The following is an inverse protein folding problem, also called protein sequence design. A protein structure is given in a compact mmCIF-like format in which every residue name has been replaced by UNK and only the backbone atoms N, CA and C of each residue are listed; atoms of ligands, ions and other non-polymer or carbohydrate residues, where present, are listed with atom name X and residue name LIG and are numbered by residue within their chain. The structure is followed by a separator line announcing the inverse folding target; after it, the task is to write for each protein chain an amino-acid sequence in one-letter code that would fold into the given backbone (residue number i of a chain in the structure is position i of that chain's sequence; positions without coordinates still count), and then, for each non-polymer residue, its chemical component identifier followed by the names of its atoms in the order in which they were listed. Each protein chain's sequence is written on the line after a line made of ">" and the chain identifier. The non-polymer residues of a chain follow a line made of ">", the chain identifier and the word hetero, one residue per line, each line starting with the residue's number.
data_IF_641331616556
#
_entry.id   IF_641331616556
#
_cell.length_a   1.000
_cell.length_b   1.000
_cell.length_c   1.000
_cell.angle_alpha   90.00
_cell.angle_beta   90.00
_cell.angle_gamma   90.00
#
_symmetry.space_group_name_H-M   'P 1'
#
loop_
_entity.id
_entity.type
_entity.pdbx_description
1 polymer ?
#
# COMPACT_ATOMS: atom_id res chain seq x y z
N UNK A 1 -13.63 -1.60 -18.54
CA UNK A 1 -13.19 -2.61 -18.47
C UNK A 1 -12.88 -3.64 -19.37
N UNK A 2 -12.86 -3.60 -20.61
CA UNK A 2 -13.41 -4.47 -22.04
C UNK A 2 -11.61 -4.01 -22.63
N UNK A 3 -11.56 -2.71 -23.03
CA UNK A 3 -10.46 -2.26 -23.31
C UNK A 3 -9.00 -2.85 -23.10
N UNK A 4 -8.98 -3.82 -23.50
CA UNK A 4 -7.27 -4.24 -22.96
C UNK A 4 -6.26 -3.08 -22.53
N UNK A 5 -5.99 -2.47 -23.97
CA UNK A 5 -4.81 -1.11 -24.12
C UNK A 5 -5.07 -0.33 -23.25
N UNK A 6 -6.32 -0.12 -22.65
CA UNK A 6 -7.09 1.34 -21.95
C UNK A 6 -5.80 1.46 -20.63
N UNK A 7 -5.74 0.44 -19.81
CA UNK A 7 -5.17 0.04 -18.46
C UNK A 7 -3.39 0.67 -18.90
N UNK A 8 -3.01 0.11 -19.95
CA UNK A 8 -1.86 0.66 -20.33
C UNK A 8 -1.61 1.97 -20.54
N UNK A 9 -2.54 2.80 -21.38
CA UNK A 9 -2.41 4.14 -21.51
C UNK A 9 -3.30 5.27 -20.54
N UNK A 10 -3.61 4.80 -19.46
CA UNK A 10 -3.94 5.36 -18.32
C UNK A 10 -2.52 5.57 -16.99
N UNK A 11 -1.94 3.85 -17.05
CA UNK A 11 -0.54 3.98 -16.84
C UNK A 11 0.70 5.30 -16.89
N UNK A 12 0.88 5.24 -18.94
CA UNK A 12 1.23 6.12 -19.36
C UNK A 12 1.43 7.47 -18.65
N UNK A 13 0.39 8.06 -18.00
CA UNK A 13 0.02 9.15 -17.94
C UNK A 13 0.93 9.20 -16.58
N UNK A 14 1.34 8.26 -15.57
CA UNK A 14 2.04 8.56 -14.76
C UNK A 14 3.79 8.21 -14.57
N UNK A 15 4.01 7.95 -16.23
CA UNK A 15 5.52 7.63 -16.15
C UNK A 15 5.80 6.54 -15.80
N UNK A 16 5.20 5.57 -15.86
CA UNK A 16 5.46 3.96 -15.29
C UNK A 16 6.86 3.06 -15.55
N UNK A 17 7.50 3.01 -15.29
CA UNK A 17 9.25 2.22 -15.61
C UNK A 17 9.42 1.29 -14.75
N UNK A 18 10.90 0.98 -14.94
CA UNK A 18 11.39 -0.62 -14.36
C UNK A 18 11.72 0.02 -12.87
N UNK A 19 11.68 1.15 -12.15
CA UNK A 19 11.88 1.38 -10.80
C UNK A 19 10.28 1.01 -9.60
N UNK A 20 9.42 0.70 -10.76
CA UNK A 20 8.19 0.68 -10.30
C UNK A 20 7.16 -1.05 -10.10
N UNK A 21 6.62 -0.45 -9.59
CA UNK A 21 5.53 -1.58 -9.14
C UNK A 21 4.36 -1.42 -9.42
N UNK A 22 3.33 -2.36 -10.06
CA UNK A 22 2.21 -2.09 -10.83
C UNK A 22 1.28 -3.53 -10.52
N UNK A 23 0.10 -3.04 -9.30
CA UNK A 23 -0.71 -4.51 -9.24
C UNK A 23 -1.32 -4.61 -9.41
N UNK A 24 -2.18 -5.19 -10.34
CA UNK A 24 -3.47 -5.38 -10.93
C UNK A 24 -4.36 -6.25 -10.04
N UNK A 25 -5.81 -5.42 -10.07
CA UNK A 25 -6.25 -6.06 -8.91
C UNK A 25 -7.88 -6.17 -9.11
N UNK A 26 -8.13 -7.59 -9.89
CA UNK A 26 -9.33 -8.37 -10.30
C UNK A 26 -10.15 -9.58 -9.58
N UNK A 27 -11.03 -9.64 -8.89
CA UNK A 27 -11.61 -10.34 -8.30
C UNK A 27 -11.89 -11.88 -9.15
N UNK A 28 -11.94 -11.31 -10.05
CA UNK A 28 -12.50 -12.84 -11.22
C UNK A 28 -11.04 -12.93 -11.87
N UNK A 29 -10.47 -12.35 -11.56
CA UNK A 29 -8.54 -12.16 -12.91
C UNK A 29 -9.24 -12.10 -13.83
N UNK A 30 -10.15 -11.99 -14.74
CA UNK A 30 -10.42 -11.83 -15.76
C UNK A 30 -10.43 -10.78 -16.73
N UNK A 31 -10.59 -9.34 -16.50
CA UNK A 31 -10.66 -8.49 -16.35
C UNK A 31 -9.59 -7.66 -17.28
N UNK A 32 -10.43 -7.94 -19.21
CA UNK A 32 -9.27 -7.14 -20.04
C UNK A 32 -7.83 -5.82 -19.72
N UNK A 33 -8.38 -5.13 -18.96
CA UNK A 33 -8.37 -3.76 -18.75
C UNK A 33 -6.78 -3.98 -17.94
N UNK A 34 -6.92 -4.59 -17.10
CA UNK A 34 -5.94 -5.29 -16.06
C UNK A 34 -5.08 -6.06 -16.47
N UNK A 35 -5.52 -7.33 -16.89
CA UNK A 35 -4.59 -8.39 -17.86
C UNK A 35 -3.70 -7.48 -19.22
N UNK A 36 -4.15 -6.64 -19.41
CA UNK A 36 -3.12 -6.02 -20.39
C UNK A 36 -2.90 -5.13 -19.99
N UNK A 37 -2.87 -4.44 -18.88
CA UNK A 37 -1.84 -3.28 -18.09
C UNK A 37 -0.79 -3.99 -17.84
N UNK A 38 -0.83 -5.07 -17.23
CA UNK A 38 -0.32 -5.77 -16.52
C UNK A 38 0.73 -6.58 -17.93
N UNK A 39 0.65 -7.12 -18.85
CA UNK A 39 1.78 -7.61 -19.94
C UNK A 39 2.53 -6.23 -20.09
N UNK A 40 1.47 -5.06 -20.57
CA UNK A 40 2.79 -3.82 -20.82
C UNK A 40 3.68 -3.41 -20.17
N UNK A 41 3.12 -3.69 -19.16
CA UNK A 41 3.91 -3.43 -17.72
C UNK A 41 5.22 -4.09 -17.70
N UNK A 42 5.45 -5.35 -18.27
CA UNK A 42 6.45 -6.36 -18.05
C UNK A 42 6.94 -6.17 -19.24
N UNK A 43 6.67 -5.79 -20.37
CA UNK A 43 7.27 -5.44 -21.53
C UNK A 43 8.17 -4.07 -21.26
N UNK A 44 7.86 -3.10 -20.45
CA UNK A 44 8.34 -1.94 -19.85
C UNK A 44 9.43 -2.46 -18.61
N UNK A 45 9.73 -3.94 -18.31
CA UNK A 45 10.42 -4.07 -17.29
C UNK A 45 10.06 -3.65 -15.78
N UNK A 46 8.76 -2.61 -15.70
CA UNK A 46 8.11 -2.82 -14.23
C UNK A 46 8.01 -4.49 -13.45
N UNK A 47 8.03 -4.09 -12.15
CA UNK A 47 7.80 -5.18 -11.40
C UNK A 47 5.97 -5.76 -11.73
N UNK A 48 5.63 -6.34 -11.84
CA UNK A 48 4.16 -6.99 -11.42
C UNK A 48 3.48 -7.64 -10.82
N UNK A 49 2.73 -7.54 -9.86
CA UNK A 49 1.92 -8.24 -9.20
C UNK A 49 0.42 -8.65 -9.56
N UNK A 50 -0.20 -9.35 -8.97
CA UNK A 50 -1.95 -9.42 -8.94
C UNK A 50 -1.93 -10.14 -8.03
N UNK A 51 -3.15 -9.52 -7.43
CA UNK A 51 -4.53 -9.60 -6.41
C UNK A 51 -5.63 -10.39 -7.12
N UNK A 52 -6.13 -11.74 -6.97
CA UNK A 52 -7.82 -12.36 -7.27
C UNK A 52 -8.20 -13.57 -6.15
N UNK A 53 -9.51 -13.58 -6.27
CA UNK A 53 -10.08 -14.70 -5.68
C UNK A 53 -10.27 -15.97 -6.66
N UNK A 54 -9.81 -16.14 -7.98
CA UNK A 54 -9.61 -17.20 -8.84
C UNK A 54 -8.24 -17.57 -8.96
N UNK A 55 -8.09 -18.80 -8.69
CA UNK A 55 -6.86 -19.49 -9.06
C UNK A 55 -6.74 -19.84 -10.34
N UNK A 56 -5.48 -19.32 -11.14
CA UNK A 56 -5.87 -20.06 -12.59
C UNK A 56 -6.17 -19.33 -13.61
N UNK A 57 -6.49 -17.74 -12.86
CA UNK A 57 -7.07 -16.94 -13.73
C UNK A 57 -6.25 -16.19 -14.52
N UNK A 58 -6.50 -15.64 -16.05
CA UNK A 58 -4.99 -14.95 -17.09
C UNK A 58 -4.94 -13.43 -15.92
N UNK A 59 -4.98 -12.98 -15.33
CA UNK A 59 -3.89 -12.15 -13.83
C UNK A 59 -2.69 -13.30 -13.68
N UNK A 60 -3.55 -14.34 -12.91
CA UNK A 60 -2.28 -14.97 -12.66
C UNK A 60 -1.57 -15.53 -13.35
N UNK A 61 -1.37 -15.49 -14.02
CA UNK A 61 -0.90 -15.76 -15.50
C UNK A 61 0.56 -15.05 -16.09
N UNK A 62 0.23 -13.57 -15.91
CA UNK A 62 0.98 -12.85 -16.70
C UNK A 62 1.53 -11.79 -15.61
N UNK A 63 1.27 -11.80 -14.50
CA UNK A 63 1.63 -11.01 -13.36
C UNK A 63 3.34 -11.96 -12.98
N UNK A 64 4.33 -11.20 -12.23
CA UNK A 64 5.46 -11.81 -12.27
C UNK A 64 5.01 -12.10 -10.15
N UNK A 65 4.07 -12.06 -10.17
CA UNK A 65 4.12 -12.15 -8.54
C UNK A 65 2.33 -12.43 -8.06
N UNK A 66 1.81 -13.43 -8.03
CA UNK A 66 0.28 -14.09 -7.71
C UNK A 66 -0.02 -13.96 -6.30
N UNK A 67 -1.11 -13.00 -5.96
CA UNK A 67 -1.42 -13.37 -4.84
C UNK A 67 -2.62 -13.91 -5.18
N UNK A 68 -3.32 -15.05 -4.52
CA UNK A 68 -4.40 -15.61 -4.80
C UNK A 68 -5.80 -15.93 -3.56
N UNK A 69 -6.51 -14.86 -3.08
CA UNK A 69 -7.54 -15.59 -1.54
C UNK A 69 -8.62 -16.10 -2.02
N UNK A 70 -9.30 -17.73 -2.05
CA UNK A 70 -9.99 -18.57 -2.57
C UNK A 70 -11.00 -17.59 -1.32
N UNK A 71 -12.25 -16.97 -1.87
CA UNK A 71 -13.13 -16.77 -0.58
C UNK A 71 -14.15 -17.48 -0.62
N UNK A 72 -14.43 -18.53 -1.66
CA UNK A 72 -15.80 -19.36 -2.08
C UNK A 72 -16.86 -18.41 -2.52
N UNK A 73 -17.73 -18.96 -3.09
CA UNK A 73 -18.98 -18.11 -3.95
C UNK A 73 -19.65 -17.32 -2.66
N UNK A 74 -19.67 -16.39 -3.78
CA UNK A 74 -20.41 -15.08 -2.69
C UNK A 74 -21.83 -15.35 -2.35
N UNK A 75 -22.40 -14.42 -1.54
CA UNK A 75 -23.97 -14.80 -0.98
C UNK A 75 -25.12 -14.09 -2.34
N UNK A 76 -24.71 -13.13 -3.04
CA UNK A 76 -25.37 -12.60 -4.46
C UNK A 76 -24.27 -12.94 -5.77
N UNK A 77 -24.61 -13.91 -6.29
CA UNK A 77 -23.58 -14.38 -7.39
C UNK A 77 -23.58 -13.70 -8.23
N UNK A 78 -22.13 -13.51 -8.79
CA UNK A 78 -21.55 -13.27 -9.94
C UNK A 78 -21.50 -11.41 -8.73
N UNK A 79 -21.27 -11.24 -7.70
CA UNK A 79 -20.95 -9.81 -7.26
C UNK A 79 -19.68 -10.05 -6.22
N UNK A 80 -18.98 -10.19 -6.70
CA UNK A 80 -17.19 -10.11 -5.89
C UNK A 80 -17.24 -8.55 -4.95
N UNK A 81 -18.41 -8.11 -4.24
CA UNK A 81 -18.03 -7.14 -3.75
C UNK A 81 -17.90 -7.60 -1.72
N UNK A 82 -18.71 -8.59 -1.26
CA UNK A 82 -18.63 -8.62 -0.11
C UNK A 82 -17.05 -9.76 0.07
N UNK A 83 -17.13 -10.60 0.04
CA UNK A 83 -16.10 -11.82 0.76
C UNK A 83 -14.55 -11.61 -0.29
N UNK A 84 -14.55 -10.93 -1.75
CA UNK A 84 -13.71 -10.89 -2.64
C UNK A 84 -12.96 -9.63 -2.26
N UNK A 85 -14.01 -8.31 -2.35
CA UNK A 85 -13.44 -7.01 -2.09
C UNK A 85 -13.15 -6.37 -0.33
N UNK A 86 -13.51 -7.99 0.25
CA UNK A 86 -13.01 -7.67 1.75
C UNK A 86 -11.84 -8.33 1.69
N UNK A 87 -11.09 -9.04 1.26
CA UNK A 87 -10.04 -10.08 1.14
C UNK A 87 -8.81 -9.23 0.56
N UNK A 88 -9.44 -8.40 -0.64
CA UNK A 88 -8.46 -7.44 -1.56
C UNK A 88 -8.27 -6.70 -0.63
N UNK A 89 -8.91 -5.47 0.26
CA UNK A 89 -9.27 -4.44 1.24
C UNK A 89 -7.64 -5.16 2.26
N UNK A 90 -8.33 -6.03 2.87
CA UNK A 90 -6.58 -6.72 3.73
C UNK A 90 -5.53 -7.26 3.09
N UNK A 91 -5.48 -7.55 1.96
CA UNK A 91 -4.52 -7.80 1.46
C UNK A 91 -3.76 -6.73 0.99
N UNK A 92 -4.34 -5.44 0.55
CA UNK A 92 -3.54 -4.36 0.48
C UNK A 92 -3.33 -3.52 1.55
N UNK A 93 -4.12 -3.38 2.51
CA UNK A 93 -3.50 -3.23 4.08
C UNK A 93 -2.18 -4.07 4.45
N UNK A 94 -2.55 -5.27 4.22
CA UNK A 94 -1.03 -6.11 4.90
C UNK A 94 0.12 -5.97 3.84
N UNK A 95 0.11 -5.40 2.32
CA UNK A 95 1.21 -4.84 1.85
C UNK A 95 1.59 -3.38 2.05
N UNK A 96 0.76 -2.79 2.15
CA UNK A 96 0.76 -1.12 2.51
C UNK A 96 1.52 -0.83 4.04
N UNK A 97 1.04 -1.97 4.83
CA UNK A 97 1.55 -2.04 6.11
C UNK A 97 3.35 -2.36 5.76
N UNK A 98 3.25 -3.70 5.25
CA UNK A 98 4.79 -4.40 5.53
C UNK A 98 6.07 -3.37 4.65
N UNK A 99 5.42 -3.03 3.30
CA UNK A 99 5.99 -1.85 3.31
C UNK A 99 6.69 -0.83 3.96
N UNK A 100 6.03 -0.14 4.71
CA UNK A 100 5.90 0.75 5.71
C UNK A 100 7.02 -0.13 6.76
N UNK A 101 6.96 -1.09 7.27
CA UNK A 101 7.78 -1.85 7.88
C UNK A 101 9.17 -2.10 7.17
N UNK A 102 9.42 -2.37 6.42
CA UNK A 102 10.33 -2.35 5.33
C UNK A 102 10.97 -1.01 5.45
N UNK A 103 10.80 -0.34 4.74
CA UNK A 103 11.34 1.29 4.72
C UNK A 103 11.09 1.66 6.36
N UNK A 104 11.64 1.00 7.60
CA UNK A 104 12.50 1.36 8.43
C UNK A 104 11.11 2.38 8.82
N UNK A 105 10.23 2.68 8.47
CA UNK A 105 9.34 3.73 9.04
C UNK A 105 7.91 3.07 10.11
N UNK A 106 8.38 2.36 10.67
CA UNK A 106 7.78 1.61 11.91
C UNK A 106 9.12 1.59 13.11
N UNK A 107 8.34 1.82 14.49
CA UNK A 107 9.91 1.59 15.51
C UNK A 107 8.68 0.74 16.13
N UNK A 108 8.56 -0.18 16.58
CA UNK A 108 8.21 -1.19 17.57
C UNK A 108 6.80 -1.19 17.21
N UNK A 109 5.72 -0.65 17.56
CA UNK A 109 4.22 -0.92 16.79
C UNK A 109 3.51 0.64 16.54
N UNK A 110 4.51 1.89 15.98
CA UNK A 110 4.61 2.95 16.03
C UNK A 110 4.93 3.46 14.49
N UNK A 111 4.33 4.21 13.76
CA UNK A 111 5.17 5.08 12.84
C UNK A 111 5.61 6.22 13.36
N UNK A 112 7.05 6.73 12.97
CA UNK A 112 7.66 7.38 13.55
C UNK A 112 7.98 8.47 12.49
N UNK A 113 7.67 8.29 11.27
CA UNK A 113 7.69 9.02 10.11
C UNK A 113 6.21 9.38 10.15
N UNK A 114 5.27 9.62 10.48
CA UNK A 114 4.04 10.35 9.79
C UNK A 114 4.16 12.02 9.91
N UNK A 115 3.60 12.08 8.35
CA UNK A 115 3.65 13.73 8.41
C UNK A 115 2.70 14.28 9.52
N UNK A 116 3.10 15.36 9.93
CA UNK A 116 2.68 16.43 10.93
C UNK A 116 0.99 17.60 10.53
N UNK A 117 0.38 17.06 9.67
CA UNK A 117 -0.80 17.43 8.96
C UNK A 117 -1.86 17.68 9.82
N UNK A 118 -2.18 17.75 11.16
CA UNK A 118 -3.18 18.11 11.28
C UNK A 118 -2.82 18.05 13.11
N UNK A 119 -3.52 18.51 14.07
CA UNK A 119 -3.64 18.38 15.29
C UNK A 119 -3.66 17.05 15.91
N UNK A 120 -4.25 16.12 15.41
CA UNK A 120 -4.44 14.69 16.20
C UNK A 120 -3.13 13.71 15.75
N UNK A 121 -2.71 14.35 14.63
CA UNK A 121 -1.10 13.64 14.46
C UNK A 121 0.47 14.61 15.22
N UNK A 122 0.39 15.71 15.41
CA UNK A 122 0.94 16.48 16.11
C UNK A 122 1.31 16.34 17.43
N UNK A 123 -0.36 15.43 18.18
CA UNK A 123 -0.37 15.69 19.43
C UNK A 123 0.20 14.14 19.58
N UNK A 124 -0.45 13.26 18.32
CA UNK A 124 0.55 11.70 18.79
C UNK A 124 1.41 11.58 18.99
N UNK A 125 2.22 12.55 17.43
CA UNK A 125 3.67 12.82 17.66
C UNK A 125 4.68 12.94 18.98
N UNK A 126 3.74 13.98 19.55
CA UNK A 126 4.67 14.87 20.55
C UNK A 126 4.65 13.57 22.20
N UNK A 127 3.37 12.87 21.71
CA UNK A 127 3.21 11.93 23.24
C UNK A 127 4.20 10.85 22.82
N UNK A 128 4.66 10.38 21.69
CA UNK A 128 5.62 9.67 21.12
C UNK A 128 7.18 10.25 21.68
N UNK A 129 7.05 11.42 21.61
CA UNK A 129 8.76 11.90 22.13
C UNK A 129 8.79 12.21 23.55
N UNK A 130 7.95 12.57 23.99
CA UNK A 130 7.65 12.85 25.35
C UNK A 130 7.74 11.39 25.87
N UNK A 131 7.15 10.16 25.82
CA UNK A 131 7.33 8.93 26.52
C UNK A 131 8.92 8.40 26.20
N UNK A 132 9.42 8.34 24.73
CA UNK A 132 10.72 8.03 24.61
C UNK A 132 11.66 8.52 25.17
N UNK A 133 11.80 9.70 25.49
CA UNK A 133 12.96 11.11 26.47
C UNK A 133 12.59 11.11 27.38
N UNK A 134 11.36 10.38 27.99
CA UNK A 134 10.98 10.75 29.73
C UNK A 134 11.04 12.67 29.77
N UNK A 135 10.37 13.42 29.10
CA UNK A 135 10.08 14.55 28.95
C UNK A 135 8.74 15.10 28.98
N UNK A 136 8.69 16.31 29.35
CA UNK A 136 7.16 17.07 29.64
C UNK A 136 6.66 17.18 27.99
N UNK A 137 4.94 17.18 28.25
CA UNK A 137 4.42 17.74 26.89
C UNK A 137 4.65 18.68 26.24
N UNK A 138 4.57 19.63 27.06
CA UNK A 138 5.35 21.00 26.18
C UNK A 138 6.77 21.26 25.50
N UNK A 139 8.06 20.36 25.94
CA UNK A 139 8.75 20.35 25.57
C UNK A 139 9.55 19.89 24.52
N UNK A 140 8.34 18.27 24.84
CA UNK A 140 8.41 17.02 23.47
C UNK A 140 7.29 17.95 22.08
N UNK A 141 6.44 19.04 22.34
CA UNK A 141 6.06 19.60 21.67
C UNK A 141 6.56 20.63 20.59
N UNK A 142 7.21 21.68 21.53
CA UNK A 142 8.24 22.37 21.12
C UNK A 142 9.62 21.55 20.05
N UNK A 143 9.90 20.48 20.52
CA UNK A 143 10.93 19.48 19.94
C UNK A 143 10.39 18.97 18.67
N UNK A 144 9.13 18.45 18.16
CA UNK A 144 8.91 17.97 17.61
C UNK A 144 8.17 19.01 16.22
N UNK A 145 7.93 20.07 16.67
CA UNK A 145 7.82 21.57 16.17
C UNK A 145 8.98 21.38 15.33
N UNK A 146 10.20 21.39 16.04
CA UNK A 146 11.45 22.52 15.75
C UNK A 146 11.70 21.73 14.19
N UNK A 147 11.87 20.05 14.83
CA UNK A 147 12.82 18.79 14.14
C UNK A 147 11.72 18.29 12.98
N UNK A 148 10.06 18.62 13.06
CA UNK A 148 9.07 18.12 11.99
C UNK A 148 8.95 16.89 11.68
N UNK A 149 9.37 15.75 12.69
CA UNK A 149 9.57 14.62 12.67
C UNK A 149 9.46 14.07 14.23
N UNK A 150 9.14 12.90 14.70
CA UNK A 150 9.45 12.30 15.73
C UNK A 150 10.99 12.07 15.81
N UNK A 151 11.05 10.67 14.38
CA UNK A 151 12.26 10.58 14.35
C UNK A 151 13.62 11.47 14.82
N UNK A 152 13.23 12.45 13.91
CA UNK A 152 14.54 13.78 14.17
C UNK A 152 14.80 14.16 15.64
N UNK A 153 13.37 14.30 16.25
CA UNK A 153 13.10 14.79 17.12
C UNK A 153 14.05 13.71 18.50
N UNK A 154 13.63 12.84 17.81
CA UNK A 154 14.46 12.00 19.00
C UNK A 154 16.21 11.76 19.02
N UNK A 155 16.67 11.96 17.71
CA UNK A 155 18.32 11.53 17.00
C UNK A 155 18.63 12.34 17.84
N UNK A 156 17.81 14.18 17.81
CA UNK A 156 18.46 15.31 18.12
C UNK A 156 18.80 15.36 20.19
N UNK A 157 18.25 13.93 20.87
CA UNK A 157 18.86 13.63 22.25
C UNK A 157 19.33 12.95 22.16
N UNK A 158 19.79 11.59 21.79
CA UNK A 158 20.42 10.45 20.96
C UNK A 158 22.12 11.18 21.32
#
# INVERSE_FOLDING_TARGET
>A
EDDREQGWKDLQEHSIGIEDTVIGIAASGGTPYVVGALERCNDAGALTGCITCNPGSPVTRVAKHAIVAVVGPEYVTGSTRMKSGTAQKLILNMISTAVMIKLGRVKGNRMVDMQLSNNKLIDRGTRMVMERLGIAYEVANELLRKHGSVRKALESRS
#
